data_IF_640786223589
#
_entry.id   IF_640786223589
#
_cell.length_a   1.000
_cell.length_b   1.000
_cell.length_c   1.000
_cell.angle_alpha   90.00
_cell.angle_beta   90.00
_cell.angle_gamma   90.00
#
_symmetry.space_group_name_H-M   'P 1'
#
loop_
_entity.id
_entity.type
_entity.pdbx_description
1 polymer ?
#
# COMPACT_ATOMS: atom_id res chain seq x y z
N UNK A 1 8.99 5.80 -24.81
CA UNK A 1 9.25 4.70 -23.72
C UNK A 1 9.36 5.32 -22.19
N UNK A 2 8.60 5.60 -21.82
CA UNK A 2 8.57 6.24 -20.07
C UNK A 2 8.70 4.71 -18.82
N UNK A 3 9.17 5.07 -18.12
CA UNK A 3 9.96 4.16 -16.92
C UNK A 3 9.73 4.16 -15.48
N UNK A 4 9.71 5.91 -15.51
CA UNK A 4 8.95 6.45 -14.65
C UNK A 4 8.98 8.24 -14.46
N UNK A 5 8.00 7.78 -13.22
CA UNK A 5 7.39 9.58 -12.92
C UNK A 5 7.50 9.80 -11.50
N UNK A 6 8.40 11.01 -11.75
CA UNK A 6 7.78 11.93 -10.40
C UNK A 6 7.08 12.93 -10.84
N UNK A 7 6.62 13.44 -9.43
CA UNK A 7 5.29 14.45 -9.76
C UNK A 7 6.10 15.16 -8.62
N UNK A 8 6.66 15.96 -9.23
CA UNK A 8 7.23 17.00 -7.74
C UNK A 8 6.85 18.66 -8.32
N UNK A 9 5.79 19.28 -7.54
CA UNK A 9 5.74 20.26 -7.37
C UNK A 9 6.82 21.07 -6.08
N UNK A 10 6.63 22.62 -6.90
CA UNK A 10 7.10 23.22 -5.43
C UNK A 10 6.85 23.90 -4.41
N UNK A 11 5.29 24.22 -4.97
CA UNK A 11 4.60 24.60 -3.66
C UNK A 11 3.36 23.26 -3.68
N UNK A 12 2.48 23.05 -2.70
CA UNK A 12 1.32 22.36 -2.82
C UNK A 12 0.24 22.66 -3.89
N UNK A 13 -0.40 21.67 -5.38
CA UNK A 13 -1.02 22.41 -5.71
C UNK A 13 -2.36 21.06 -5.90
N UNK A 14 -3.35 21.19 -6.43
CA UNK A 14 -4.45 19.97 -6.82
C UNK A 14 -3.83 19.55 -8.47
N UNK A 15 -3.84 18.56 -8.93
CA UNK A 15 -4.07 17.92 -9.88
C UNK A 15 -5.05 17.22 -10.36
N UNK A 16 -6.02 17.28 -11.28
CA UNK A 16 -7.26 16.67 -11.41
C UNK A 16 -6.38 14.94 -12.31
N UNK A 17 -6.59 14.13 -12.00
CA UNK A 17 -6.52 12.90 -12.83
C UNK A 17 -7.56 12.91 -13.63
N UNK A 18 -6.84 12.69 -14.96
CA UNK A 18 -7.76 12.02 -15.97
C UNK A 18 -7.56 10.72 -15.78
N UNK A 19 -9.08 9.81 -15.65
CA UNK A 19 -9.10 7.86 -15.29
C UNK A 19 -8.44 7.37 -16.24
N UNK A 20 -7.49 8.13 -17.65
CA UNK A 20 -6.99 7.06 -18.53
C UNK A 20 -5.37 7.87 -18.32
N UNK A 21 -5.33 8.82 -17.51
CA UNK A 21 -3.73 9.09 -17.72
C UNK A 21 -2.49 8.14 -17.61
N UNK A 22 -3.18 6.89 -17.08
CA UNK A 22 -1.62 5.50 -16.79
C UNK A 22 -2.07 5.05 -17.83
N UNK A 23 -2.94 4.97 -19.02
CA UNK A 23 -3.80 3.90 -19.62
C UNK A 23 -2.54 3.43 -21.31
N UNK A 24 -1.78 4.81 -21.27
CA UNK A 24 -0.66 4.17 -22.08
C UNK A 24 1.02 4.61 -21.72
N UNK A 25 0.99 4.41 -20.56
CA UNK A 25 2.14 4.19 -19.30
C UNK A 25 2.59 2.54 -19.45
N UNK A 26 2.22 1.61 -20.01
CA UNK A 26 2.28 -0.03 -19.57
C UNK A 26 3.73 -0.08 -19.62
N UNK A 27 4.85 0.84 -19.83
CA UNK A 27 6.12 0.56 -19.13
C UNK A 27 6.72 1.06 -18.18
N UNK A 28 5.33 1.66 -17.11
CA UNK A 28 5.86 2.31 -16.08
C UNK A 28 5.95 1.83 -14.75
N UNK A 29 7.25 1.60 -13.94
CA UNK A 29 8.13 1.17 -13.55
C UNK A 29 8.23 1.63 -11.91
N UNK A 30 7.86 3.16 -11.80
CA UNK A 30 8.12 3.92 -10.80
C UNK A 30 7.18 5.15 -11.05
N UNK A 31 6.24 4.72 -9.75
CA UNK A 31 5.65 6.10 -9.39
C UNK A 31 5.89 6.93 -7.95
N UNK A 32 5.93 8.16 -8.48
CA UNK A 32 6.19 9.26 -7.01
C UNK A 32 5.80 10.09 -7.22
N UNK A 33 5.01 10.47 -6.16
CA UNK A 33 3.92 11.64 -5.96
C UNK A 33 4.74 12.53 -5.06
N UNK A 34 5.15 14.04 -5.00
CA UNK A 34 5.75 14.73 -4.21
C UNK A 34 5.35 16.23 -4.04
N UNK A 35 4.36 16.73 -3.03
CA UNK A 35 3.87 17.70 -3.04
C UNK A 35 2.74 18.30 -3.84
N UNK A 36 1.97 17.06 -4.71
CA UNK A 36 1.34 17.14 -5.40
C UNK A 36 -0.13 16.83 -4.42
N UNK A 37 -1.22 17.15 -4.56
CA UNK A 37 -2.91 16.59 -3.99
C UNK A 37 -3.36 16.31 -5.68
N UNK A 38 -3.27 14.54 -6.16
CA UNK A 38 -3.65 14.15 -7.18
C UNK A 38 -5.07 13.67 -6.68
N UNK A 39 -5.73 14.28 -7.23
CA UNK A 39 -7.73 14.27 -6.65
C UNK A 39 -8.25 13.43 -7.86
N UNK A 40 -9.47 13.05 -7.85
CA UNK A 40 -9.91 12.08 -9.33
C UNK A 40 -9.68 10.83 -9.50
N UNK A 41 -10.65 10.06 -10.06
CA UNK A 41 -9.93 8.69 -10.09
C UNK A 41 -9.31 8.16 -11.43
N UNK A 42 -8.79 6.70 -10.96
CA UNK A 42 -7.89 6.18 -12.26
C UNK A 42 -8.97 5.23 -12.37
N UNK A 43 -8.74 4.41 -13.91
CA UNK A 43 -9.45 3.00 -13.88
C UNK A 43 -8.19 2.63 -14.64
N UNK A 44 -7.19 2.83 -14.32
CA UNK A 44 -5.59 1.74 -14.90
C UNK A 44 -4.72 2.15 -14.01
N UNK A 45 -3.78 1.27 -13.80
CA UNK A 45 -2.64 1.29 -12.89
C UNK A 45 -1.86 0.32 -14.13
N UNK A 46 -0.25 0.62 -14.54
CA UNK A 46 0.40 -0.75 -15.30
C UNK A 46 0.98 -1.82 -14.24
N UNK A 47 0.67 -2.60 -14.53
CA UNK A 47 1.36 -3.67 -14.23
C UNK A 47 2.27 -4.15 -14.43
N UNK A 48 3.55 -3.43 -15.18
CA UNK A 48 4.82 -3.05 -15.10
C UNK A 48 5.54 -2.69 -13.45
N UNK A 49 4.51 -1.70 -13.24
CA UNK A 49 4.94 -1.40 -11.58
C UNK A 49 5.91 -1.89 -10.53
N UNK A 50 7.01 -1.54 -9.76
CA UNK A 50 8.25 -2.10 -8.95
C UNK A 50 7.91 -1.26 -8.13
N UNK A 51 7.59 0.62 -8.24
CA UNK A 51 7.55 1.14 -6.93
C UNK A 51 6.37 2.12 -6.92
N UNK A 52 5.14 2.19 -5.94
CA UNK A 52 4.55 3.44 -5.58
C UNK A 52 5.00 3.64 -4.72
N UNK A 53 4.75 5.22 -5.05
CA UNK A 53 5.16 6.45 -3.17
C UNK A 53 4.14 7.37 -3.53
N UNK A 54 2.90 7.35 -2.91
CA UNK A 54 1.71 7.99 -3.29
C UNK A 54 1.03 8.75 -2.02
N UNK A 55 1.78 9.04 -1.35
CA UNK A 55 1.33 9.72 0.32
C UNK A 55 -0.11 10.32 -0.14
N UNK A 56 -1.19 10.48 0.44
CA UNK A 56 -2.08 11.28 0.41
C UNK A 56 -3.28 10.84 -0.58
N UNK A 57 -2.79 9.61 -1.05
CA UNK A 57 -3.76 8.94 -2.83
C UNK A 57 -5.17 9.38 -1.84
N UNK A 58 -6.44 9.86 -2.70
CA UNK A 58 -7.34 10.31 -2.19
C UNK A 58 -8.51 8.90 -3.35
N UNK A 59 -8.03 7.55 -3.97
CA UNK A 59 -8.69 6.83 -4.19
C UNK A 59 -8.60 5.52 -2.61
N UNK A 60 -9.98 5.29 -2.66
CA UNK A 60 -10.08 4.13 -1.92
C UNK A 60 -10.18 2.81 -2.26
N UNK A 61 -9.72 2.75 -3.44
CA UNK A 61 -9.33 1.49 -3.87
C UNK A 61 -8.34 1.98 -5.43
N UNK A 62 -7.41 0.37 -5.30
CA UNK A 62 -7.03 0.30 -6.38
C UNK A 62 -7.41 0.13 -7.61
N UNK A 63 -7.26 0.32 -9.11
CA UNK A 63 -8.16 -0.29 -9.99
C UNK A 63 -8.16 -1.82 -10.28
N UNK A 64 -9.31 -2.42 -10.93
CA UNK A 64 -9.86 -3.62 -10.23
C UNK A 64 -8.58 -4.87 -11.58
N UNK A 65 -8.10 -4.00 -12.77
CA UNK A 65 -7.02 -5.13 -13.16
C UNK A 65 -5.68 -4.88 -12.58
N UNK A 66 -5.00 -4.40 -11.88
CA UNK A 66 -4.04 -4.18 -11.42
C UNK A 66 -3.45 -5.23 -10.23
N UNK A 67 -2.24 -5.69 -10.94
CA UNK A 67 -2.58 -7.21 -10.37
C UNK A 67 -0.90 -7.15 -9.06
N UNK A 68 0.13 -5.95 -9.67
CA UNK A 68 1.19 -5.63 -8.83
C UNK A 68 1.88 -6.79 -8.61
N UNK A 69 2.12 -7.60 -9.43
CA UNK A 69 3.28 -8.68 -8.86
C UNK A 69 4.55 -8.66 -8.91
N UNK A 70 5.09 -7.27 -9.70
CA UNK A 70 6.13 -6.74 -9.95
C UNK A 70 6.82 -5.70 -8.89
N UNK A 71 5.64 -5.12 -7.73
CA UNK A 71 5.88 -4.70 -6.75
C UNK A 71 6.79 -5.00 -5.63
N UNK A 72 7.70 -4.05 -5.25
CA UNK A 72 8.99 -4.59 -4.58
C UNK A 72 8.37 -3.05 -3.11
N UNK A 73 8.14 -2.11 -3.39
CA UNK A 73 7.76 -0.90 -2.24
C UNK A 73 6.20 -0.59 -2.55
N UNK A 74 5.47 -0.39 -1.62
CA UNK A 74 4.38 0.43 -2.10
C UNK A 74 3.81 1.14 -0.84
N UNK A 75 4.03 2.57 -1.24
CA UNK A 75 3.51 3.36 0.13
C UNK A 75 2.52 4.55 -0.17
N UNK A 76 2.01 4.66 0.51
CA UNK A 76 0.51 4.80 0.68
C UNK A 76 -0.04 5.78 2.01
N UNK A 77 1.00 6.51 2.59
CA UNK A 77 0.72 7.05 3.78
C UNK A 77 -0.24 8.27 3.97
N UNK A 78 -1.08 8.04 4.56
CA UNK A 78 -1.94 9.30 4.56
C UNK A 78 -3.56 9.06 3.60
N UNK A 79 -3.66 7.89 3.07
CA UNK A 79 -4.32 7.51 1.62
C UNK A 79 -6.01 7.51 2.07
N UNK A 80 -6.84 7.42 1.64
CA UNK A 80 -7.94 7.35 2.10
C UNK A 80 -8.50 5.69 1.27
N UNK A 81 -7.28 4.65 0.93
CA UNK A 81 -7.76 3.42 1.19
C UNK A 81 -8.19 2.70 1.67
N UNK A 82 -9.52 1.68 1.64
CA UNK A 82 -10.51 1.39 2.43
C UNK A 82 -10.16 0.07 2.44
N UNK A 83 -9.33 -0.44 1.67
CA UNK A 83 -9.17 -2.45 1.49
C UNK A 83 -8.55 -2.47 0.49
N UNK A 84 -7.57 -3.58 0.97
CA UNK A 84 -6.49 -4.34 -0.15
C UNK A 84 -6.98 -4.97 -0.79
N UNK A 85 -7.87 -4.79 -1.19
CA UNK A 85 -8.71 -6.17 -2.35
C UNK A 85 -7.93 -6.08 -3.79
N UNK A 86 -7.69 -7.28 -4.61
CA UNK A 86 -6.73 -7.29 -5.07
C UNK A 86 -4.88 -7.87 -4.83
N UNK A 87 -4.83 -7.51 -3.75
CA UNK A 87 -3.71 -7.73 -2.98
C UNK A 87 -3.41 -9.47 -2.93
N UNK A 88 -3.75 -9.95 -3.84
CA UNK A 88 -3.51 -11.69 -3.52
C UNK A 88 -2.36 -12.56 -3.67
N UNK A 89 -1.46 -11.68 -4.60
CA UNK A 89 -0.23 -12.17 -4.97
C UNK A 89 0.62 -11.33 -5.33
N UNK A 90 1.53 -10.88 -4.51
CA UNK A 90 2.68 -10.18 -4.75
C UNK A 90 3.67 -10.82 -4.06
N UNK A 91 5.11 -11.66 -4.89
CA UNK A 91 6.07 -12.40 -5.05
C UNK A 91 6.78 -11.17 -4.39
N UNK A 92 6.87 -10.26 -4.85
CA UNK A 92 8.53 -9.23 -4.75
C UNK A 92 7.93 -8.03 -4.11
N UNK A 93 7.09 -7.77 -3.02
CA UNK A 93 6.76 -7.06 -2.70
C UNK A 93 7.81 -7.29 -1.13
N UNK A 94 8.54 -6.00 -0.46
CA UNK A 94 9.40 -6.11 0.62
C UNK A 94 8.96 -5.27 1.50
N UNK A 95 8.11 -3.96 1.36
CA UNK A 95 8.29 -2.39 2.00
C UNK A 95 6.36 -2.24 1.39
N UNK A 96 5.72 -2.27 2.57
CA UNK A 96 4.20 -1.61 2.91
C UNK A 96 3.72 -0.68 3.20
N UNK A 97 3.66 0.53 3.13
CA UNK A 97 3.54 1.77 4.57
C UNK A 97 2.00 2.50 4.39
N UNK A 98 0.90 1.72 4.79
CA UNK A 98 -0.52 2.21 4.97
C UNK A 98 -0.16 3.35 6.40
N UNK A 99 0.93 4.01 6.98
CA UNK A 99 0.27 4.68 8.02
C UNK A 99 -0.28 5.22 7.75
N UNK A 100 -1.59 6.21 9.00
CA UNK A 100 -2.49 7.17 9.13
C UNK A 100 -3.34 7.05 8.11
N UNK A 101 -3.18 5.92 7.36
CA UNK A 101 -4.58 5.27 6.32
C UNK A 101 -6.08 5.42 7.10
N UNK A 102 -6.96 6.67 7.67
CA UNK A 102 -7.62 6.38 9.11
C UNK A 102 -9.02 5.85 7.78
N UNK A 103 -9.59 5.18 6.79
CA UNK A 103 -10.27 4.67 6.36
C UNK A 103 -10.27 2.90 6.08
N UNK A 104 -8.86 2.30 6.34
CA UNK A 104 -8.14 1.32 6.69
C UNK A 104 -8.99 0.72 7.59
N UNK A 105 -10.23 -0.14 7.42
CA UNK A 105 -10.30 -1.14 8.41
C UNK A 105 -9.89 -2.59 8.78
N UNK A 106 -9.50 -2.96 7.49
CA UNK A 106 -8.87 -4.73 7.56
C UNK A 106 -7.44 -5.02 6.89
N UNK A 107 -6.64 -5.63 7.10
CA UNK A 107 -5.89 -5.95 6.77
C UNK A 107 -6.26 -7.28 5.97
N UNK A 108 -6.53 -8.16 5.35
CA UNK A 108 -6.42 -9.19 4.50
C UNK A 108 -5.76 -10.53 4.72
N UNK A 109 -5.66 -11.39 3.78
CA UNK A 109 -4.79 -12.84 4.14
C UNK A 109 -3.43 -12.29 3.26
N UNK A 110 -2.63 -12.11 4.17
CA UNK A 110 -1.28 -11.56 3.09
C UNK A 110 -0.30 -12.83 2.52
N UNK A 111 -1.18 -14.39 2.91
CA UNK A 111 -0.08 -15.53 2.74
C UNK A 111 0.60 -15.42 1.38
N UNK A 112 0.14 -14.61 0.25
CA UNK A 112 0.61 -14.54 -1.22
C UNK A 112 1.87 -13.53 -1.18
N UNK A 113 2.16 -12.85 -0.30
CA UNK A 113 3.04 -11.87 0.02
C UNK A 113 4.09 -11.85 1.04
N UNK A 114 4.89 -13.63 0.54
CA UNK A 114 6.03 -14.01 1.45
C UNK A 114 6.96 -13.47 1.74
N UNK A 115 7.04 -12.23 0.70
CA UNK A 115 8.88 -11.34 1.05
C UNK A 115 8.80 -9.89 1.59
N UNK A 116 7.70 -9.66 1.95
CA UNK A 116 7.19 -8.58 3.19
C UNK A 116 8.28 -8.55 4.04
N UNK A 117 9.15 -7.51 4.41
CA UNK A 117 9.85 -7.66 5.45
C UNK A 117 9.58 -5.85 6.29
N UNK A 118 8.84 -5.20 6.11
CA UNK A 118 8.08 -3.88 6.70
C UNK A 118 6.19 -3.60 6.45
N UNK A 119 6.17 -4.07 7.50
CA UNK A 119 3.92 -3.54 7.51
C UNK A 119 4.07 -2.90 8.09
N UNK A 120 3.68 -1.71 7.61
CA UNK A 120 4.12 -0.17 8.66
C UNK A 120 2.50 0.41 8.27
N UNK A 121 2.01 0.18 9.77
CA UNK A 121 0.39 0.21 9.71
C UNK A 121 0.33 1.52 10.93
N UNK A 122 1.14 2.22 11.36
CA UNK A 122 1.10 2.87 12.38
C UNK A 122 -0.69 4.11 12.27
N UNK A 123 -1.40 4.48 13.00
CA UNK A 123 -2.25 5.49 13.51
C UNK A 123 -3.08 5.11 12.43
N UNK A 124 -3.85 3.93 11.58
CA UNK A 124 -4.52 3.53 11.08
C UNK A 124 -5.63 3.51 12.07
N UNK A 125 -6.40 4.49 12.59
CA UNK A 125 -7.36 4.42 14.23
C UNK A 125 -8.53 3.75 13.55
N UNK A 126 -9.25 3.69 12.49
CA UNK A 126 -10.17 2.74 12.02
C UNK A 126 -9.94 1.11 11.61
N UNK A 127 -8.65 0.84 11.93
CA UNK A 127 -8.07 -0.74 11.83
C UNK A 127 -8.81 -1.51 12.82
N UNK A 128 -9.33 -2.13 12.70
CA UNK A 128 -10.41 -3.29 13.61
C UNK A 128 -9.50 -4.82 13.65
N UNK A 129 -9.22 -5.43 12.58
CA UNK A 129 -8.80 -6.25 11.86
C UNK A 129 -7.65 -6.54 11.49
N UNK A 130 -6.56 -7.89 11.64
CA UNK A 130 -5.25 -7.64 10.92
C UNK A 130 -5.66 -9.65 10.44
N UNK A 131 -5.52 -9.84 9.55
CA UNK A 131 -5.36 -11.45 8.94
C UNK A 131 -4.46 -12.69 10.18
N UNK A 132 -4.82 -13.59 10.31
CA UNK A 132 -3.66 -14.29 11.10
C UNK A 132 -2.49 -14.64 10.09
N UNK A 133 -2.92 -14.73 8.91
CA UNK A 133 -1.53 -15.02 8.19
C UNK A 133 -0.22 -13.87 8.16
N UNK A 134 -0.48 -12.79 8.67
CA UNK A 134 0.68 -11.38 9.06
C UNK A 134 1.23 -12.43 10.04
N UNK A 135 0.94 -13.37 11.06
CA UNK A 135 1.22 -14.18 12.21
C UNK A 135 2.40 -14.77 11.06
N UNK A 136 1.99 -15.78 10.33
CA UNK A 136 2.90 -16.40 9.39
C UNK A 136 3.73 -16.30 8.63
N UNK A 137 4.18 -15.04 8.08
CA UNK A 137 5.29 -14.41 7.39
C UNK A 137 6.32 -14.27 8.14
N UNK A 138 6.91 -15.45 7.48
CA UNK A 138 8.33 -15.56 7.66
C UNK A 138 9.85 -14.43 7.42
N UNK A 139 9.32 -13.45 6.82
CA UNK A 139 10.16 -12.76 6.45
C UNK A 139 10.28 -11.45 7.38
N UNK A 140 9.03 -11.11 8.11
CA UNK A 140 8.73 -9.77 8.37
C UNK A 140 9.54 -9.24 9.32
N UNK A 141 10.36 -8.27 9.44
CA UNK A 141 10.99 -8.03 10.40
C UNK A 141 10.56 -7.28 11.22
N UNK A 142 9.82 -6.13 10.65
CA UNK A 142 9.53 -4.97 11.50
C UNK A 142 7.45 -5.01 11.12
N UNK A 143 6.48 -5.20 12.08
CA UNK A 143 5.38 -5.15 12.29
C UNK A 143 5.01 -3.33 13.44
N UNK A 144 4.28 -2.58 12.10
CA UNK A 144 4.17 -1.32 13.02
C UNK A 144 2.64 -1.06 12.93
N UNK A 145 1.89 -1.08 14.25
CA UNK A 145 0.97 -0.75 15.35
C UNK A 145 0.74 0.40 15.83
N UNK A 146 1.92 1.06 16.43
CA UNK A 146 1.23 2.26 16.87
C UNK A 146 -0.12 3.01 16.73
N UNK A 147 -0.47 3.10 17.66
CA UNK A 147 -1.75 4.17 17.58
C UNK A 147 -2.82 3.44 16.54
N UNK A 148 -2.89 2.15 16.42
CA UNK A 148 -4.54 1.51 15.78
C UNK A 148 -5.69 0.65 16.85
N UNK A 149 -6.12 2.07 17.76
CA UNK A 149 -6.61 2.41 18.63
C UNK A 149 -8.14 1.27 18.97
N UNK A 150 -8.42 1.05 17.64
CA UNK A 150 -9.46 0.38 17.20
C UNK A 150 -9.34 -1.36 17.37
N UNK A 151 -8.17 -1.83 16.69
CA UNK A 151 -8.10 -3.06 17.04
C UNK A 151 -7.76 -3.95 17.98
N UNK A 152 -9.04 -4.67 17.24
CA UNK A 152 -9.42 -5.72 18.41
C UNK A 152 -9.15 -7.27 17.91
N UNK A 153 -9.34 -7.54 16.44
CA UNK A 153 -8.57 -8.84 15.94
C UNK A 153 -7.16 -9.06 15.73
N UNK A 154 -6.21 -9.03 16.60
CA UNK A 154 -4.97 -9.52 16.53
C UNK A 154 -4.84 -10.89 16.61
N UNK A 155 -3.98 -11.53 15.94
CA UNK A 155 -4.04 -12.90 15.61
C UNK A 155 -3.83 -14.14 17.22
N UNK A 156 -5.00 -14.61 17.36
CA UNK A 156 -4.67 -15.88 18.10
C UNK A 156 -3.62 -16.92 17.66
N UNK A 157 -3.23 -16.65 16.84
CA UNK A 157 -2.05 -18.09 16.42
C UNK A 157 -0.81 -17.49 16.04
N UNK A 158 -0.31 -16.21 16.25
CA UNK A 158 0.82 -15.05 16.17
C UNK A 158 2.30 -15.88 16.14
N UNK A 159 2.83 -16.54 15.26
CA UNK A 159 4.27 -17.14 15.27
C UNK A 159 5.30 -15.73 14.15
N UNK A 160 5.04 -15.06 14.58
CA UNK A 160 6.23 -13.91 14.77
C UNK A 160 7.58 -14.46 14.60
N UNK A 161 8.36 -15.45 13.30
CA UNK A 161 8.87 -16.35 13.84
C UNK A 161 10.43 -15.05 13.70
N UNK A 162 10.43 -14.07 12.47
CA UNK A 162 11.26 -13.48 12.20
C UNK A 162 11.59 -11.91 12.58
N UNK A 163 10.20 -11.76 13.74
CA UNK A 163 10.09 -10.39 13.76
C UNK A 163 10.87 -9.65 15.20
N UNK A 164 11.42 -8.69 14.53
CA UNK A 164 12.85 -7.67 15.37
C UNK A 164 12.45 -6.70 16.45
N UNK A 165 10.90 -6.08 15.25
CA UNK A 165 10.52 -4.87 15.62
C UNK A 165 8.87 -5.03 15.98
N UNK A 166 8.20 -4.81 17.18
CA UNK A 166 6.62 -4.96 17.02
C UNK A 166 6.50 -3.44 18.02
N UNK A 167 6.08 -2.41 17.22
CA UNK A 167 5.86 -1.32 17.66
C UNK A 167 3.94 -0.85 17.57
#
# INVERSE_FOLDING_TARGET
NIKGIMVKLPEPAEIILNPECFRNMVNLQIFINRNASLCGDINYLPNALRFIDWPSCQLQSLPPNFQGNRLVGFNMLRSHIRQLEGFKHLPNLTYMNLSECQSLEKIPDLSGIPNIKYLILSYCTHLVEIDDSVGLLAKLLVLDLDGCFKLTRFGTRLRLKSLEELC
#
